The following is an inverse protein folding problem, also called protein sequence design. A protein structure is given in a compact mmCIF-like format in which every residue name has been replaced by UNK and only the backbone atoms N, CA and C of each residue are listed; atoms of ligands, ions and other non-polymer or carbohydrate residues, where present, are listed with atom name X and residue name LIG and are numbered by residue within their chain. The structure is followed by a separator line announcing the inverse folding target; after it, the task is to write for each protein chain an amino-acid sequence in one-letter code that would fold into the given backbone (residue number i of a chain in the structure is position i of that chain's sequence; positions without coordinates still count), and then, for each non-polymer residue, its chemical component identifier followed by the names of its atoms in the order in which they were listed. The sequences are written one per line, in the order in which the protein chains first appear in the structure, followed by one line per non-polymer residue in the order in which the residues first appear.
data_IF_701321760055
#
_entry.id   IF_701321760055
#
_cell.length_a   1.000
_cell.length_b   1.000
_cell.length_c   1.000
_cell.angle_alpha   90.00
_cell.angle_beta   90.00
_cell.angle_gamma   90.00
#
_symmetry.space_group_name_H-M   'P 1'
#
loop_
_entity.id
_entity.type
_entity.pdbx_description
1 polymer ?
#
# COMPACT_ATOMS: atom_id res chain seq x y z
N UNK A 1 -26.97 33.38 -46.54
CA UNK A 1 -26.33 32.74 -45.12
C UNK A 1 -27.89 32.31 -44.29
N UNK A 2 -27.94 30.85 -43.97
CA UNK A 2 -29.19 30.27 -43.63
C UNK A 2 -28.50 29.59 -41.76
N UNK A 3 -29.53 30.16 -41.58
CA UNK A 3 -29.18 30.24 -39.22
C UNK A 3 -28.71 28.71 -39.27
N UNK A 4 -27.48 28.50 -38.19
CA UNK A 4 -27.06 26.93 -38.00
C UNK A 4 -27.73 26.52 -36.64
N UNK A 5 -28.63 25.26 -36.73
CA UNK A 5 -29.51 24.60 -35.64
C UNK A 5 -28.82 24.42 -34.76
N UNK A 6 -28.89 24.97 -33.30
CA UNK A 6 -28.19 24.56 -31.98
C UNK A 6 -28.91 22.92 -32.09
N UNK A 7 -27.76 22.10 -31.17
CA UNK A 7 -28.44 21.06 -30.71
C UNK A 7 -29.43 21.17 -29.67
N UNK A 8 -30.55 20.44 -29.20
CA UNK A 8 -31.25 20.36 -28.39
C UNK A 8 -30.63 19.06 -27.43
N UNK A 9 -30.17 19.48 -26.26
CA UNK A 9 -29.76 18.40 -25.30
C UNK A 9 -31.34 17.28 -24.83
N UNK A 10 -31.02 16.41 -24.80
CA UNK A 10 -32.67 15.42 -24.78
C UNK A 10 -32.90 15.75 -23.10
N UNK A 11 -33.94 15.81 -22.70
CA UNK A 11 -34.29 15.69 -21.31
C UNK A 11 -33.53 14.42 -20.34
N UNK A 12 -32.99 14.92 -19.24
CA UNK A 12 -32.54 14.00 -18.70
C UNK A 12 -33.94 13.27 -18.19
N UNK A 13 -33.59 11.80 -18.75
CA UNK A 13 -35.13 11.02 -18.14
C UNK A 13 -34.59 10.43 -16.65
N UNK A 14 -35.45 10.67 -15.39
CA UNK A 14 -35.04 10.02 -14.19
C UNK A 14 -35.23 8.43 -14.05
N UNK A 15 -34.50 8.34 -13.73
CA UNK A 15 -34.94 6.11 -13.44
C UNK A 15 -34.72 6.05 -12.30
N UNK A 16 -36.53 6.29 -11.97
CA UNK A 16 -36.93 6.04 -10.63
C UNK A 16 -36.65 4.36 -10.62
N UNK A 17 -35.61 4.00 -9.85
CA UNK A 17 -35.26 2.80 -8.84
C UNK A 17 -36.46 2.37 -8.22
N UNK A 18 -37.55 1.60 -8.79
CA UNK A 18 -38.77 0.98 -8.03
C UNK A 18 -38.00 -0.13 -6.95
N UNK A 19 -38.27 0.21 -5.71
CA UNK A 19 -37.58 -0.68 -4.92
C UNK A 19 -39.07 -1.87 -4.19
N UNK A 20 -39.33 -2.51 -5.43
CA UNK A 20 -40.11 -3.92 -5.48
C UNK A 20 -39.60 -5.25 -5.21
N UNK A 21 -39.80 -5.67 -4.08
CA UNK A 21 -39.23 -7.57 -4.07
C UNK A 21 -37.81 -7.46 -4.19
N UNK A 22 -36.55 -7.46 -2.81
CA UNK A 22 -35.40 -7.62 -3.09
C UNK A 22 -36.06 -9.04 -2.09
N UNK A 23 -36.97 -9.95 -2.34
CA UNK A 23 -37.29 -11.30 -2.17
C UNK A 23 -37.38 -12.72 -2.98
N UNK A 24 -35.93 -12.49 -3.73
CA UNK A 24 -35.16 -14.06 -4.45
C UNK A 24 -34.20 -14.45 -4.19
N UNK A 25 -33.46 -15.44 -3.04
CA UNK A 25 -32.72 -15.51 -2.30
C UNK A 25 -30.88 -15.37 -2.89
N UNK A 26 -30.76 -14.55 -2.47
CA UNK A 26 -29.71 -13.93 -2.43
C UNK A 26 -28.66 -15.35 -1.45
N UNK A 27 -28.22 -16.31 -1.71
CA UNK A 27 -27.73 -17.12 -1.15
C UNK A 27 -26.27 -16.76 0.09
N UNK A 28 -26.11 -15.53 -0.38
CA UNK A 28 -25.00 -14.77 0.24
C UNK A 28 -25.28 -13.99 1.67
N UNK A 29 -25.68 -14.40 2.73
CA UNK A 29 -25.65 -13.52 3.86
C UNK A 29 -24.65 -12.63 3.89
N UNK A 30 -24.21 -11.59 3.72
CA UNK A 30 -22.90 -10.64 4.07
C UNK A 30 -22.71 -10.67 5.85
N UNK A 31 -21.96 -11.54 6.04
CA UNK A 31 -21.61 -11.57 7.89
C UNK A 31 -21.17 -10.25 7.93
N UNK A 32 -21.15 -9.56 9.43
CA UNK A 32 -20.53 -8.31 9.89
C UNK A 32 -19.08 -8.55 10.15
N UNK A 33 -18.34 -7.35 9.70
CA UNK A 33 -16.42 -8.29 9.56
C UNK A 33 -16.41 -8.20 11.36
N UNK A 34 -16.13 -9.56 11.73
CA UNK A 34 -15.45 -9.85 12.57
C UNK A 34 -16.23 -10.93 13.32
N UNK A 35 -16.97 -11.41 12.59
CA UNK A 35 -17.54 -12.72 13.11
C UNK A 35 -17.15 -14.25 12.96
N UNK A 36 -16.28 -14.12 12.14
CA UNK A 36 -15.71 -15.46 11.58
C UNK A 36 -14.40 -15.99 12.07
N UNK A 37 -14.04 -17.05 12.82
CA UNK A 37 -12.83 -17.76 12.81
C UNK A 37 -12.04 -17.74 11.40
N UNK A 38 -10.79 -17.27 11.87
CA UNK A 38 -9.56 -16.83 10.97
C UNK A 38 -9.65 -18.15 10.31
N UNK A 39 -9.20 -18.73 9.21
CA UNK A 39 -8.91 -19.51 8.00
C UNK A 39 -7.60 -19.78 8.09
N UNK A 40 -7.43 -21.74 8.20
CA UNK A 40 -5.77 -21.83 8.61
C UNK A 40 -4.84 -21.48 7.53
N UNK A 41 -5.25 -20.75 6.41
CA UNK A 41 -4.55 -20.15 5.78
C UNK A 41 -3.75 -18.85 6.07
N UNK A 42 -5.51 -17.96 6.79
CA UNK A 42 -5.16 -16.70 7.26
C UNK A 42 -4.03 -17.01 8.44
N UNK A 43 -4.13 -17.84 9.60
CA UNK A 43 -3.05 -18.33 10.98
C UNK A 43 -1.86 -18.74 10.15
N UNK A 44 -1.47 -19.44 8.94
CA UNK A 44 -0.29 -20.22 8.70
C UNK A 44 0.34 -18.61 8.15
N UNK A 45 -0.31 -17.87 7.21
CA UNK A 45 0.09 -16.49 6.77
C UNK A 45 0.86 -15.55 8.24
N UNK A 46 -0.09 -15.68 9.07
CA UNK A 46 0.14 -14.88 9.98
C UNK A 46 1.67 -15.27 11.11
N UNK A 47 1.65 -16.37 11.21
CA UNK A 47 2.77 -17.06 11.76
C UNK A 47 4.30 -16.92 10.58
N UNK A 48 3.66 -17.03 9.66
CA UNK A 48 5.09 -16.79 8.23
C UNK A 48 5.86 -15.36 8.99
N UNK A 49 4.82 -14.55 9.12
CA UNK A 49 5.36 -13.17 9.17
C UNK A 49 6.13 -13.05 10.58
N UNK A 50 5.23 -13.60 11.37
CA UNK A 50 5.71 -13.71 12.97
C UNK A 50 6.90 -14.79 12.66
N UNK A 51 7.35 -15.80 12.00
CA UNK A 51 8.54 -15.69 11.72
C UNK A 51 9.89 -15.13 11.87
N UNK A 52 9.44 -14.71 10.68
CA UNK A 52 10.28 -13.81 9.74
C UNK A 52 10.90 -12.44 10.93
N UNK A 53 10.29 -11.71 11.78
CA UNK A 53 10.42 -11.13 13.16
C UNK A 53 11.33 -11.63 13.70
N UNK A 54 10.69 -13.10 14.36
CA UNK A 54 11.40 -13.88 15.86
C UNK A 54 12.93 -14.12 14.98
N UNK A 55 12.93 -14.42 13.46
CA UNK A 55 14.37 -14.86 12.86
C UNK A 55 15.12 -13.84 13.11
N UNK A 56 14.75 -12.09 12.57
CA UNK A 56 15.59 -11.02 13.35
C UNK A 56 15.73 -11.00 14.29
N UNK A 57 14.89 -10.98 15.18
CA UNK A 57 15.16 -10.85 16.36
C UNK A 57 16.38 -11.90 16.73
N UNK A 58 16.52 -12.97 16.59
CA UNK A 58 16.82 -14.60 16.87
C UNK A 58 18.72 -13.82 16.28
N UNK A 59 18.51 -13.65 15.00
CA UNK A 59 19.98 -12.95 14.33
C UNK A 59 20.80 -11.98 14.74
N UNK A 60 20.01 -11.06 15.05
CA UNK A 60 20.41 -10.03 16.01
C UNK A 60 21.35 -10.58 17.32
N UNK A 61 19.98 -11.21 18.48
CA UNK A 61 21.01 -11.70 19.79
C UNK A 61 22.03 -13.16 19.16
N UNK A 62 21.81 -13.83 18.07
CA UNK A 62 23.27 -14.54 18.36
C UNK A 62 24.01 -14.29 17.85
N UNK A 63 24.43 -12.89 17.11
CA UNK A 63 25.52 -12.38 16.59
C UNK A 63 26.10 -11.14 18.04
N UNK A 64 24.76 -10.71 17.86
CA UNK A 64 25.58 -9.47 18.89
C UNK A 64 25.54 -10.14 20.31
N UNK A 65 24.81 -11.49 21.33
CA UNK A 65 24.87 -11.37 22.36
C UNK A 65 26.01 -12.15 22.56
N UNK A 66 25.68 -13.67 21.55
CA UNK A 66 26.44 -14.61 21.54
C UNK A 66 27.86 -14.97 20.59
N UNK A 67 28.20 -14.16 20.26
CA UNK A 67 29.00 -13.27 19.00
C UNK A 67 29.36 -14.63 17.62
N UNK A 68 28.11 -15.29 17.58
CA UNK A 68 27.79 -16.38 16.14
C UNK A 68 27.53 -16.00 15.12
N UNK A 69 28.45 -15.14 14.21
CA UNK A 69 28.16 -14.32 13.05
C UNK A 69 28.24 -15.37 12.05
N UNK A 70 26.99 -15.97 11.94
CA UNK A 70 26.62 -17.53 11.35
C UNK A 70 26.22 -16.80 9.77
N UNK A 71 25.66 -15.38 9.60
CA UNK A 71 25.70 -14.84 7.98
C UNK A 71 25.67 -13.35 7.85
N UNK A 72 26.66 -13.09 6.97
CA UNK A 72 26.77 -11.40 6.94
C UNK A 72 25.19 -10.26 7.00
N UNK A 73 25.19 -9.31 7.02
CA UNK A 73 24.69 -8.41 7.73
C UNK A 73 23.18 -8.39 6.53
N UNK A 74 22.24 -9.29 7.07
CA UNK A 74 20.77 -9.54 6.39
C UNK A 74 20.10 -7.74 5.81
N UNK A 75 20.79 -7.05 6.03
CA UNK A 75 19.94 -5.21 6.09
C UNK A 75 19.20 -4.82 5.00
N UNK A 76 18.17 -3.80 4.69
CA UNK A 76 17.64 -3.12 3.81
C UNK A 76 18.67 -2.50 2.67
N UNK A 77 19.97 -2.58 3.12
CA UNK A 77 20.94 -2.19 2.45
C UNK A 77 21.47 -2.54 0.89
N UNK A 78 20.74 -3.89 0.48
CA UNK A 78 21.27 -5.20 -0.20
C UNK A 78 20.77 -4.09 -1.91
N UNK A 79 20.06 -3.10 -2.00
CA UNK A 79 19.57 -2.37 -3.23
C UNK A 79 20.96 -1.58 -3.50
N UNK A 80 21.26 -0.34 -2.47
CA UNK A 80 22.58 0.44 -2.57
C UNK A 80 23.84 -0.73 -2.68
N UNK A 81 23.82 -1.28 -2.20
CA UNK A 81 25.35 -2.37 -2.22
C UNK A 81 25.44 -2.87 -3.40
N UNK A 82 24.24 -3.88 -4.36
CA UNK A 82 24.26 -3.87 -5.71
C UNK A 82 24.18 -2.58 -6.72
N UNK A 83 23.96 -1.70 -6.14
CA UNK A 83 24.17 -0.54 -7.21
C UNK A 83 25.50 -0.19 -7.19
N UNK A 84 26.15 0.01 -5.98
CA UNK A 84 27.83 -0.21 -5.45
C UNK A 84 28.51 -1.12 -6.74
N UNK A 85 28.52 -2.38 -6.84
CA UNK A 85 28.55 -3.27 -7.66
C UNK A 85 29.37 -4.18 -6.44
N UNK A 86 29.04 -3.86 -5.16
CA UNK A 86 29.24 -5.24 -4.03
C UNK A 86 28.40 -6.39 -4.14
N UNK A 87 29.04 -7.76 -4.17
CA UNK A 87 28.07 -8.75 -4.04
C UNK A 87 28.38 -9.28 -2.66
N UNK A 88 27.42 -9.02 -1.87
CA UNK A 88 27.46 -9.23 -0.29
C UNK A 88 25.95 -10.31 0.20
N UNK A 89 25.61 -10.42 1.26
CA UNK A 89 24.72 -11.32 1.61
C UNK A 89 23.36 -10.57 1.60
N UNK A 90 23.41 -8.93 1.64
CA UNK A 90 21.99 -8.29 1.38
C UNK A 90 21.79 -7.88 -0.04
N UNK A 91 23.12 -8.30 -1.10
CA UNK A 91 22.73 -8.06 -2.69
C UNK A 91 21.93 -9.58 -3.36
N UNK A 92 22.70 -10.33 -2.21
CA UNK A 92 22.30 -11.78 -2.90
C UNK A 92 20.60 -11.97 -2.01
N UNK A 93 20.64 -11.59 -0.86
CA UNK A 93 18.45 -11.70 -0.42
C UNK A 93 17.82 -10.71 -1.56
N UNK A 94 18.47 -9.78 -2.19
CA UNK A 94 17.67 -8.86 -3.07
C UNK A 94 17.45 -9.72 -4.54
N UNK A 95 18.55 -10.27 -5.12
CA UNK A 95 18.67 -11.21 -5.57
C UNK A 95 17.44 -12.38 -5.91
N UNK A 96 17.24 -13.19 -4.37
CA UNK A 96 16.26 -14.28 -4.38
C UNK A 96 15.18 -13.41 -3.71
N UNK A 97 14.86 -12.24 -3.58
CA UNK A 97 13.77 -11.60 -4.00
C UNK A 97 12.96 -11.46 -5.18
N UNK A 98 14.01 -10.67 -5.84
CA UNK A 98 13.59 -10.57 -6.94
C UNK A 98 13.08 -12.06 -7.99
N UNK A 99 14.13 -12.88 -7.74
CA UNK A 99 13.74 -14.30 -8.36
C UNK A 99 12.71 -15.08 -7.70
N UNK A 100 12.39 -14.80 -6.76
CA UNK A 100 11.11 -15.35 -6.16
C UNK A 100 9.72 -14.94 -7.08
N UNK A 101 10.14 -13.61 -7.05
CA UNK A 101 9.10 -13.07 -7.97
C UNK A 101 8.58 -13.59 -9.18
N UNK A 102 9.53 -13.91 -10.20
CA UNK A 102 9.42 -15.21 -11.21
C UNK A 102 8.76 -16.17 -10.69
N UNK A 103 8.75 -16.48 -9.69
CA UNK A 103 7.83 -17.92 -9.62
C UNK A 103 6.71 -17.79 -9.10
N UNK A 104 6.41 -17.05 -8.31
CA UNK A 104 5.78 -16.74 -7.41
C UNK A 104 4.61 -15.55 -7.36
N UNK A 105 5.46 -14.33 -8.18
CA UNK A 105 4.87 -13.51 -8.14
C UNK A 105 5.60 -12.13 -6.70
N UNK A 106 4.50 -11.59 -6.38
CA UNK A 106 5.17 -10.71 -5.13
C UNK A 106 4.01 -11.14 -3.66
N UNK A 107 4.39 -12.62 -4.03
CA UNK A 107 3.80 -13.74 -2.40
C UNK A 107 5.05 -13.57 -1.33
N UNK A 108 6.33 -13.15 -1.91
CA UNK A 108 7.36 -12.71 -0.51
C UNK A 108 6.33 -10.87 -0.33
N UNK A 109 6.00 -10.12 -0.70
CA UNK A 109 4.78 -8.88 0.09
C UNK A 109 4.26 -9.77 1.13
N UNK A 110 3.49 -10.56 1.15
CA UNK A 110 2.24 -11.27 1.62
C UNK A 110 2.53 -12.42 2.80
N UNK A 111 4.00 -12.42 2.40
CA UNK A 111 4.01 -14.27 3.41
C UNK A 111 5.48 -13.86 4.14
N UNK A 112 6.40 -13.21 3.77
CA UNK A 112 7.79 -12.65 4.35
C UNK A 112 8.15 -11.29 4.75
N UNK A 113 7.76 -10.37 3.89
CA UNK A 113 7.71 -8.69 4.32
C UNK A 113 7.62 -8.40 5.79
N UNK A 114 9.24 -8.13 6.44
CA UNK A 114 9.09 -7.64 7.66
C UNK A 114 8.32 -6.63 7.72
N UNK A 115 8.52 -6.00 6.07
CA UNK A 115 7.47 -3.88 6.87
C UNK A 115 5.60 -4.50 6.91
N UNK A 116 5.31 -6.00 5.94
CA UNK A 116 4.13 -6.12 5.89
C UNK A 116 3.67 -6.56 7.24
N UNK A 117 4.36 -7.66 7.59
CA UNK A 117 4.36 -8.37 9.23
C UNK A 117 4.05 -7.30 10.03
N UNK A 118 4.89 -6.02 10.41
CA UNK A 118 4.78 -5.11 11.15
C UNK A 118 2.92 -4.11 11.13
N UNK A 119 2.62 -3.95 9.38
CA UNK A 119 1.06 -3.27 9.16
C UNK A 119 0.53 -4.46 9.83
N UNK A 120 0.49 -5.60 9.15
CA UNK A 120 -0.68 -6.26 9.85
C UNK A 120 -0.69 -6.49 11.56
N UNK A 121 0.17 -6.17 12.31
CA UNK A 121 0.30 -6.40 13.42
C UNK A 121 0.02 -5.09 14.25
N UNK A 122 0.01 -3.83 13.47
CA UNK A 122 -0.46 -2.37 13.66
C UNK A 122 -1.98 -2.63 13.56
N UNK A 123 -2.53 -3.36 12.60
CA UNK A 123 -3.86 -3.34 12.19
C UNK A 123 -4.54 -4.46 13.30
N UNK A 124 -4.14 -5.25 13.70
CA UNK A 124 -4.47 -6.43 14.83
C UNK A 124 -4.62 -5.57 16.05
N UNK A 125 -3.70 -4.65 16.34
CA UNK A 125 -3.62 -3.99 17.69
C UNK A 125 -4.59 -2.34 17.51
N UNK A 126 -4.64 -2.25 16.76
CA UNK A 126 -6.16 -0.99 16.28
C UNK A 126 -7.07 -1.64 16.00
N UNK A 127 -7.60 -2.84 16.10
CA UNK A 127 -8.56 -3.63 16.10
C UNK A 127 -8.94 -4.01 17.65
N UNK A 128 -8.00 -4.38 18.06
CA UNK A 128 -7.91 -5.05 19.38
C UNK A 128 -8.35 -4.11 20.68
N UNK A 129 -7.69 -2.52 20.39
CA UNK A 129 -8.16 -1.62 20.52
C UNK A 129 -9.07 -0.76 20.51
N UNK A 130 -10.08 -1.37 19.88
CA UNK A 130 -11.51 -0.79 18.83
C UNK A 130 -11.41 0.71 18.91
N UNK A 131 -10.38 1.14 17.88
CA UNK A 131 -10.22 1.93 17.75
C UNK A 131 -11.31 3.09 17.00
N UNK A 132 -12.44 3.25 17.31
CA UNK A 132 -13.61 4.38 16.42
C UNK A 132 -13.52 4.09 15.05
N UNK A 133 -12.80 5.53 15.14
CA UNK A 133 -12.19 5.76 13.71
C UNK A 133 -11.46 4.98 12.43
N UNK A 134 -10.42 3.96 13.24
CA UNK A 134 -9.85 2.34 12.01
C UNK A 134 -11.29 1.85 11.75
N UNK A 135 -11.98 1.67 13.00
CA UNK A 135 -12.85 0.51 12.64
C UNK A 135 -14.10 1.08 11.47
N UNK A 136 -14.38 2.07 11.85
CA UNK A 136 -15.01 2.74 10.95
C UNK A 136 -14.32 3.02 9.41
N UNK A 137 -13.52 3.23 8.91
CA UNK A 137 -12.46 2.80 7.45
C UNK A 137 -12.69 2.04 7.25
N UNK A 138 -12.54 0.48 8.07
CA UNK A 138 -12.40 -0.71 7.69
C UNK A 138 -13.86 -1.31 7.22
N UNK A 139 -14.73 -0.83 8.21
CA UNK A 139 -15.94 -1.97 8.00
C UNK A 139 -16.63 -0.81 6.06
N UNK A 140 -16.36 0.24 6.23
CA UNK A 140 -16.52 0.95 5.12
C UNK A 140 -15.59 0.56 3.91
N UNK A 141 -14.63 -0.04 4.02
CA UNK A 141 -13.25 -0.74 3.38
C UNK A 141 -13.04 0.57 2.46
N UNK A 142 -12.80 1.64 3.45
CA UNK A 142 -12.19 3.29 2.38
C UNK A 142 -10.38 2.45 2.54
N UNK A 143 -10.11 2.49 1.09
CA UNK A 143 -8.62 2.12 1.22
C UNK A 143 -8.56 3.02 0.18
N UNK A 144 -8.01 4.41 0.66
CA UNK A 144 -7.72 5.35 0.28
C UNK A 144 -5.95 4.85 -0.96
N UNK A 145 -6.27 5.33 -2.32
CA UNK A 145 -5.30 4.82 -3.32
C UNK A 145 -5.23 5.96 -4.10
N UNK A 146 -4.46 6.49 -4.76
CA UNK A 146 -4.40 7.84 -5.34
C UNK A 146 -3.98 7.29 -6.78
N UNK A 147 -4.44 7.89 -7.99
CA UNK A 147 -4.20 7.39 -9.66
C UNK A 147 -2.62 7.48 -9.17
N UNK A 148 -2.44 8.68 -8.84
CA UNK A 148 -0.81 8.83 -8.85
C UNK A 148 0.38 8.30 -7.81
N UNK A 149 -0.17 7.45 -7.54
CA UNK A 149 0.90 6.41 -6.62
C UNK A 149 1.49 5.77 -7.05
N UNK A 150 2.01 5.16 -8.17
CA UNK A 150 3.26 5.53 -9.05
C UNK A 150 4.20 6.88 -9.00
N UNK A 151 4.01 7.84 -9.39
CA UNK A 151 4.79 8.91 -9.12
C UNK A 151 5.39 9.29 -7.50
N UNK A 152 4.34 8.65 -6.92
CA UNK A 152 4.84 8.74 -5.31
C UNK A 152 6.08 7.72 -5.18
N UNK A 153 5.77 6.60 -5.17
CA UNK A 153 6.64 5.47 -5.48
C UNK A 153 7.84 5.90 -5.91
N UNK A 154 8.17 5.97 -7.58
CA UNK A 154 8.80 6.72 -8.19
C UNK A 154 10.12 7.75 -7.55
N UNK A 155 9.10 8.62 -7.10
CA UNK A 155 9.92 9.82 -6.34
C UNK A 155 10.83 9.12 -5.20
N UNK A 156 9.53 8.36 -4.10
CA UNK A 156 10.25 8.10 -2.88
C UNK A 156 11.26 7.19 -3.31
N UNK A 157 11.26 6.16 -4.50
CA UNK A 157 12.32 5.60 -4.91
C UNK A 157 13.81 5.94 -5.22
N UNK A 158 13.20 6.89 -5.95
CA UNK A 158 14.26 7.80 -6.67
C UNK A 158 15.25 8.44 -5.59
N UNK A 159 14.30 9.09 -4.87
CA UNK A 159 15.25 10.18 -3.44
C UNK A 159 16.18 8.75 -2.69
N UNK A 160 15.62 7.91 -2.51
CA UNK A 160 16.55 6.66 -1.85
C UNK A 160 17.74 6.35 -2.89
N UNK A 161 17.51 6.36 -4.09
CA UNK A 161 18.69 5.77 -4.77
C UNK A 161 19.29 7.05 -5.50
N UNK A 162 19.42 8.58 -5.35
CA UNK A 162 20.08 9.69 -5.25
C UNK A 162 21.43 9.64 -4.55
N UNK A 163 21.36 9.03 -3.74
CA UNK A 163 22.93 9.15 -2.50
C UNK A 163 23.74 8.29 -3.26
N UNK A 164 22.94 7.21 -4.18
CA UNK A 164 24.13 6.09 -4.44
C UNK A 164 24.22 6.08 -6.07
N UNK A 165 23.50 7.10 -6.62
CA UNK A 165 23.71 7.64 -8.36
C UNK A 165 24.75 8.45 -7.90
N UNK A 166 24.82 9.16 -7.10
CA UNK A 166 25.42 10.58 -6.86
C UNK A 166 27.30 9.70 -6.15
N UNK A 167 26.90 8.88 -5.59
CA UNK A 167 28.49 8.00 -5.32
C UNK A 167 29.18 7.44 -6.56
N UNK A 168 28.08 6.50 -7.40
CA UNK A 168 28.96 6.10 -8.40
C UNK A 168 29.47 6.66 -9.82
N UNK A 169 28.62 7.79 -9.61
CA UNK A 169 29.42 8.61 -10.76
C UNK A 169 30.43 9.56 -10.21
N UNK A 170 30.60 10.06 -8.31
CA UNK A 170 32.06 10.42 -8.35
C UNK A 170 33.37 9.65 -8.02
N UNK A 171 33.11 8.34 -7.88
CA UNK A 171 33.94 7.17 -7.29
C UNK A 171 33.85 5.94 -8.41
N UNK A 172 33.35 6.18 -9.65
CA UNK A 172 33.40 4.93 -10.78
C UNK A 172 32.55 3.76 -10.18
N UNK A 173 31.99 2.61 -11.15
CA UNK A 173 31.47 1.36 -10.80
C UNK A 173 32.61 0.60 -10.70
N UNK A 174 32.86 -0.51 -10.23
CA UNK A 174 33.82 -1.46 -9.92
C UNK A 174 33.55 -2.37 -8.60
N UNK A 175 32.50 -3.52 -9.90
CA UNK A 175 31.93 -5.17 -9.02
C UNK A 175 33.49 -5.93 -8.05
N UNK A 176 32.60 -5.24 -6.70
CA UNK A 176 33.69 -6.30 -6.07
C UNK A 176 32.62 -7.26 -5.47
N UNK A 177 33.21 -8.98 -5.00
CA UNK A 177 32.53 -9.80 -4.21
C UNK A 177 33.10 -9.93 -2.70
N UNK A 178 32.12 -9.52 -1.85
CA UNK A 178 32.62 -9.54 -0.41
C UNK A 178 31.59 -9.45 0.26
N UNK A 179 31.45 -10.97 0.75
CA UNK A 179 29.96 -11.58 1.33
C UNK A 179 29.89 -11.46 2.94
N UNK A 180 31.28 -10.97 3.30
CA UNK A 180 31.35 -10.84 4.57
C UNK A 180 31.81 -8.86 5.01
N UNK A 181 32.55 -8.17 4.73
CA UNK A 181 32.09 -6.94 4.41
C UNK A 181 31.27 -6.11 4.37
N UNK A 182 30.63 -5.85 5.64
CA UNK A 182 29.78 -4.16 5.61
C UNK A 182 30.35 -2.72 5.61
N UNK A 183 29.76 -2.28 4.54
CA UNK A 183 30.17 -0.81 5.03
C UNK A 183 29.67 -0.55 6.15
N UNK A 184 29.79 0.71 7.17
CA UNK A 184 29.30 0.95 8.19
C UNK A 184 27.85 1.10 8.20
N UNK A 185 27.27 0.56 8.74
CA UNK A 185 25.61 0.84 8.69
C UNK A 185 25.12 2.09 9.36
N UNK A 186 26.29 2.94 10.11
CA UNK A 186 26.03 3.83 11.23
C UNK A 186 25.75 5.61 10.40
N UNK A 187 26.99 5.69 9.46
CA UNK A 187 26.85 6.90 8.74
C UNK A 187 26.09 7.46 7.47
N UNK A 188 24.87 7.51 7.41
CA UNK A 188 24.44 8.21 6.54
C UNK A 188 24.85 9.80 6.25
N UNK A 189 25.73 10.52 5.63
CA UNK A 189 26.20 11.57 5.25
C UNK A 189 25.30 12.61 6.05
N UNK A 190 26.25 13.29 6.74
CA UNK A 190 25.45 14.32 7.92
C UNK A 190 24.95 14.28 9.43
N UNK A 191 25.24 12.72 9.74
CA UNK A 191 25.01 11.52 10.89
C UNK A 191 26.74 12.08 11.62
N UNK A 192 27.92 11.43 10.76
CA UNK A 192 29.24 11.55 11.47
C UNK A 192 29.04 10.75 12.79
N UNK A 193 28.44 9.70 13.01
CA UNK A 193 28.99 8.96 14.49
C UNK A 193 28.04 8.79 15.18
N UNK A 194 26.85 9.56 15.06
CA UNK A 194 25.75 10.84 15.94
C UNK A 194 24.55 10.06 15.42
N UNK A 195 23.72 9.89 16.54
CA UNK A 195 22.48 9.16 16.50
C UNK A 195 21.30 9.70 15.44
N UNK A 196 21.74 11.34 15.64
CA UNK A 196 21.06 12.32 14.70
C UNK A 196 21.86 12.91 14.03
N UNK A 197 21.15 13.88 13.35
CA UNK A 197 22.04 14.55 11.55
C UNK A 197 22.86 15.76 12.67
N UNK A 198 24.20 15.55 12.29
CA UNK A 198 25.05 16.70 12.97
C UNK A 198 24.68 17.93 13.65
N UNK A 199 23.78 18.59 12.60
CA UNK A 199 23.19 19.82 12.87
C UNK A 199 21.64 19.77 14.09
N UNK A 200 22.13 18.59 15.06
CA UNK A 200 20.49 18.70 15.19
C UNK A 200 20.99 19.37 16.89
N UNK A 201 19.85 19.94 17.88
CA UNK A 201 20.21 20.34 18.95
C UNK A 201 20.70 19.66 20.13
N UNK A 202 20.30 18.66 19.89
CA UNK A 202 20.11 16.94 20.74
C UNK A 202 20.85 16.07 20.09
N UNK A 203 21.69 15.62 20.55
CA UNK A 203 22.79 14.44 19.77
C UNK A 203 23.34 13.81 20.99
N UNK A 204 23.55 12.10 20.52
CA UNK A 204 24.17 11.84 21.13
C UNK A 204 25.57 10.63 20.50
N UNK A 205 26.65 10.53 20.62
CA UNK A 205 27.70 9.64 20.15
C UNK A 205 27.21 8.21 20.05
N UNK A 206 26.91 8.09 18.78
CA UNK A 206 26.77 6.14 18.15
C UNK A 206 28.57 6.01 18.76
N UNK A 207 28.80 5.43 19.71
CA UNK A 207 29.90 4.40 19.67
C UNK A 207 29.59 3.16 19.02
N UNK A 208 30.16 2.43 18.53
CA UNK A 208 30.18 0.92 17.75
C UNK A 208 29.62 0.19 19.46
N UNK A 209 28.78 0.71 20.23
CA UNK A 209 28.70 -0.45 21.27
C UNK A 209 27.55 -0.69 21.25
N UNK A 210 27.11 -1.74 22.60
CA UNK A 210 25.36 -2.70 22.51
C UNK A 210 24.69 -1.71 22.42
N UNK A 211 24.82 -0.79 23.59
CA UNK A 211 23.27 -0.07 23.65
C UNK A 211 23.14 0.71 22.70
N UNK A 212 24.45 1.25 21.31
CA UNK A 212 23.92 2.42 20.62
C UNK A 212 23.23 1.53 19.15
N UNK A 213 24.10 -0.19 19.13
CA UNK A 213 22.97 -0.41 18.35
C UNK A 213 21.57 -1.13 18.73
N UNK A 214 21.43 -1.49 19.87
CA UNK A 214 19.85 -1.43 20.49
C UNK A 214 18.90 -0.19 20.10
N UNK A 215 19.09 0.99 20.19
CA UNK A 215 18.82 2.06 20.57
C UNK A 215 18.86 2.43 19.07
N UNK A 216 19.58 2.11 17.77
CA UNK A 216 19.62 2.56 16.53
C UNK A 216 18.12 1.29 16.24
N UNK A 217 18.31 -0.01 16.78
CA UNK A 217 17.23 -0.89 16.02
C UNK A 217 16.06 -0.68 16.96
N UNK A 218 15.95 -0.45 17.92
CA UNK A 218 14.91 0.04 18.78
C UNK A 218 14.04 1.55 18.10
N UNK A 219 14.46 2.19 17.48
CA UNK A 219 14.46 3.35 17.09
C UNK A 219 13.72 3.24 15.51
N UNK A 220 14.51 2.24 14.70
CA UNK A 220 14.06 1.93 13.52
C UNK A 220 12.80 1.26 13.52
N UNK A 221 12.76 0.36 14.94
CA UNK A 221 11.31 -0.40 14.88
C UNK A 221 10.05 0.59 15.00
N UNK A 222 10.42 1.64 15.43
CA UNK A 222 9.45 2.53 16.46
C UNK A 222 8.94 3.17 15.42
N UNK A 223 9.90 3.64 14.30
CA UNK A 223 9.67 4.76 13.20
C UNK A 223 8.55 4.19 12.70
N UNK A 224 9.04 2.63 12.17
CA UNK A 224 8.23 1.64 11.42
C UNK A 224 7.00 1.77 12.03
N UNK A 225 6.80 0.84 13.36
CA UNK A 225 5.60 0.78 13.81
C UNK A 225 4.70 2.17 13.92
N UNK A 226 5.51 3.54 14.02
CA UNK A 226 4.33 4.60 14.41
C UNK A 226 3.61 4.90 12.60
N UNK A 227 4.43 5.17 11.62
CA UNK A 227 4.30 4.94 10.47
C UNK A 227 3.17 3.88 10.23
N UNK A 228 3.57 2.95 10.46
CA UNK A 228 2.39 1.63 9.91
C UNK A 228 1.18 2.13 10.75
N UNK A 229 1.25 2.70 12.28
CA UNK A 229 -0.26 3.17 12.65
C UNK A 229 -0.97 3.73 12.19
N UNK A 230 -0.28 5.33 12.21
CA UNK A 230 -0.48 6.90 11.78
C UNK A 230 -1.15 6.41 10.27
N UNK A 231 -0.67 5.61 8.91
CA UNK A 231 -1.13 5.42 8.11
C UNK A 231 -1.81 4.63 7.82
N UNK A 232 -2.38 3.48 8.69
CA UNK A 232 -3.54 2.52 8.89
C UNK A 232 -4.78 3.45 9.33
N UNK A 233 -4.05 4.25 10.48
CA UNK A 233 -5.75 5.02 11.22
C UNK A 233 -5.95 6.17 10.17
N UNK A 234 -5.78 6.63 9.57
CA UNK A 234 -5.26 7.76 8.08
C UNK A 234 -6.44 7.11 6.95
N UNK A 235 -5.34 5.84 6.12
CA UNK A 235 -5.38 5.26 5.00
C UNK A 235 -6.05 4.46 4.90
N UNK A 236 -6.72 3.32 6.26
CA UNK A 236 -7.24 2.28 5.97
C UNK A 236 -6.09 0.83 6.00
N UNK A 237 -6.32 0.02 6.26
CA UNK A 237 -5.03 -1.27 6.13
C UNK A 237 -4.29 -1.98 4.89
N UNK A 238 -2.93 -1.44 5.06
CA UNK A 238 -2.15 -1.77 3.65
C UNK A 238 -1.92 -0.30 3.72
N UNK A 239 -2.26 0.81 4.14
CA UNK A 239 -1.71 2.36 3.64
C UNK A 239 -0.47 2.33 3.10
N UNK A 240 0.93 1.74 3.74
CA UNK A 240 1.97 1.76 3.51
C UNK A 240 2.62 1.50 2.30
N UNK A 241 2.40 0.04 2.11
CA UNK A 241 2.32 -0.60 0.73
C UNK A 241 1.14 -0.49 -0.25
N UNK A 242 0.79 -0.01 -0.04
CA UNK A 242 -0.22 0.87 -0.78
C UNK A 242 0.32 2.04 -1.92
N UNK A 243 1.13 2.96 -1.26
CA UNK A 243 0.65 4.15 -1.41
C UNK A 243 2.00 5.20 -1.32
N UNK A 244 2.92 3.81 -0.52
CA UNK A 244 4.26 4.51 -0.34
C UNK A 244 5.63 3.73 -0.21
N UNK A 245 5.52 2.80 -0.28
CA UNK A 245 6.33 1.66 -0.46
C UNK A 245 7.16 1.50 -1.92
N UNK A 246 8.55 1.97 -2.26
CA UNK A 246 9.31 2.40 -3.11
C UNK A 246 9.80 0.62 -3.63
N UNK A 247 9.74 -0.31 -2.76
CA UNK A 247 10.32 -1.12 -2.85
C UNK A 247 9.55 -2.16 -4.30
N UNK A 248 7.65 -1.57 -4.00
CA UNK A 248 6.91 -2.43 -5.03
C UNK A 248 6.98 -1.98 -6.21
N UNK A 249 7.89 -0.62 -6.93
CA UNK A 249 8.09 0.11 -8.20
C UNK A 249 8.95 -1.30 -8.86
N UNK A 250 10.05 -1.43 -8.03
CA UNK A 250 10.91 -2.46 -8.23
C UNK A 250 10.85 -3.99 -8.89
N UNK A 251 9.17 -4.05 -8.00
CA UNK A 251 8.88 -6.00 -8.27
C UNK A 251 7.84 -6.07 -9.53
N UNK A 252 6.77 -4.99 -9.30
CA UNK A 252 5.37 -5.02 -10.17
C UNK A 252 6.00 -4.73 -11.61
N UNK A 253 6.86 -4.49 -12.07
CA UNK A 253 7.33 -4.80 -13.49
C UNK A 253 7.19 -6.22 -14.15
N UNK A 254 8.23 -6.87 -12.96
CA UNK A 254 7.96 -8.47 -12.76
C UNK A 254 7.46 -9.32 -12.85
N UNK A 255 5.59 -8.80 -12.67
CA UNK A 255 4.43 -9.41 -12.55
C UNK A 255 3.95 -9.42 -13.54
N UNK A 256 3.29 -10.81 -13.59
CA UNK A 256 2.77 -11.90 -14.99
C UNK A 256 3.53 -11.87 -16.58
N UNK A 257 4.86 -11.38 -16.15
CA UNK A 257 5.97 -11.83 -16.91
C UNK A 257 6.43 -13.65 -17.00
N UNK A 258 6.18 -14.02 -16.22
CA UNK A 258 6.59 -15.80 -16.23
C UNK A 258 5.72 -16.46 -16.14
N UNK A 259 5.05 -17.73 -16.83
CA UNK A 259 4.12 -18.62 -17.16
C UNK A 259 4.27 -18.81 -15.90
N UNK A 260 5.27 -19.63 -15.35
CA UNK A 260 5.01 -20.48 -14.27
C UNK A 260 4.40 -19.43 -12.57
N UNK A 261 4.55 -18.14 -13.00
CA UNK A 261 3.35 -18.00 -12.11
C UNK A 261 1.90 -17.54 -11.95
N UNK A 262 1.77 -18.80 -11.22
CA UNK A 262 0.19 -19.17 -10.78
C UNK A 262 -0.65 -17.74 -10.21
N UNK A 263 -1.86 -17.70 -10.78
CA UNK A 263 -2.17 -16.79 -10.26
C UNK A 263 -3.96 -17.13 -9.71
N UNK A 264 -4.77 -15.96 -9.05
CA UNK A 264 -5.43 -16.43 -8.42
C UNK A 264 -6.98 -16.79 -9.87
N UNK A 265 -7.43 -17.54 -9.48
CA UNK A 265 -8.18 -17.99 -10.86
C UNK A 265 -9.41 -18.37 -10.48
N UNK A 266 -10.59 -17.98 -11.26
CA UNK A 266 -11.51 -18.56 -11.15
C UNK A 266 -12.14 -20.11 -11.61
N UNK A 267 -12.68 -21.03 -10.54
CA UNK A 267 -12.66 -22.52 -10.84
C UNK A 267 -14.08 -23.03 -11.06
N UNK A 268 -14.90 -22.51 -10.64
CA UNK A 268 -16.18 -22.39 -10.77
C UNK A 268 -17.08 -21.21 -11.25
N UNK A 269 -18.28 -21.13 -11.10
CA UNK A 269 -19.28 -20.19 -11.73
C UNK A 269 -19.55 -19.26 -10.67
N UNK A 270 -19.22 -17.68 -10.81
CA UNK A 270 -19.14 -16.81 -9.56
C UNK A 270 -20.68 -16.28 -9.90
N UNK A 271 -21.23 -15.65 -8.63
CA UNK A 271 -22.08 -15.60 -8.15
C UNK A 271 -22.50 -13.94 -8.40
N UNK A 272 -21.14 -13.13 -8.08
CA UNK A 272 -20.92 -11.97 -8.53
C UNK A 272 -21.28 -11.11 -6.96
N UNK A 273 -21.08 -11.63 -5.88
CA UNK A 273 -20.82 -11.26 -4.48
C UNK A 273 -20.29 -10.31 -3.78
N UNK A 274 -19.25 -10.05 -4.77
CA UNK A 274 -17.99 -9.21 -4.59
C UNK A 274 -17.34 -9.05 -2.86
N UNK A 275 -17.43 -10.69 -1.82
CA UNK A 275 -16.87 -10.54 -1.02
C UNK A 275 -15.08 -10.93 -1.11
N UNK A 276 -15.18 -11.60 -2.07
CA UNK A 276 -13.70 -11.17 -2.46
C UNK A 276 -12.67 -10.12 -2.66
N UNK A 277 -13.92 -9.32 -2.97
CA UNK A 277 -12.97 -7.77 -3.26
C UNK A 277 -12.86 -7.33 -2.10
N UNK A 278 -14.36 -7.01 -1.26
CA UNK A 278 -14.55 -6.77 0.31
C UNK A 278 -13.22 -7.43 1.23
N UNK A 279 -12.62 -8.06 0.94
CA UNK A 279 -11.73 -9.02 2.07
C UNK A 279 -10.37 -8.61 1.44
N UNK A 280 -10.23 -7.69 0.52
CA UNK A 280 -8.74 -7.56 -0.22
C UNK A 280 -8.03 -5.96 0.37
N UNK A 281 -6.92 -6.67 1.34
CA UNK A 281 -6.38 -5.74 2.46
C UNK A 281 -5.12 -4.64 0.74
N UNK A 282 -4.93 -5.50 -0.31
CA UNK A 282 -4.44 -4.23 -1.34
C UNK A 282 -5.79 -3.27 -2.00
N UNK A 283 -7.09 -3.69 -1.65
CA UNK A 283 -8.12 -2.69 -2.24
C UNK A 283 -8.12 -3.26 -4.10
N UNK A 284 -7.72 -4.47 -4.06
CA UNK A 284 -7.90 -5.03 -5.64
C UNK A 284 -9.86 -5.09 -5.73
N UNK A 285 -10.06 -4.55 -6.95
CA UNK A 285 -11.50 -5.32 -7.17
C UNK A 285 -11.61 -6.75 -7.56
N UNK A 286 -10.68 -7.54 -6.96
CA UNK A 286 -10.83 -9.27 -7.28
C UNK A 286 -12.22 -9.35 -8.25
N UNK A 287 -13.33 -9.29 -8.06
CA UNK A 287 -14.65 -9.71 -9.03
C UNK A 287 -14.45 -9.14 -10.47
N UNK A 288 -14.55 -8.10 -10.36
CA UNK A 288 -14.45 -7.13 -11.56
C UNK A 288 -12.69 -7.85 -12.14
N UNK A 289 -11.97 -8.19 -11.59
CA UNK A 289 -10.74 -8.76 -12.49
C UNK A 289 -10.95 -10.19 -12.96
N UNK A 290 -11.59 -10.45 -12.44
CA UNK A 290 -11.86 -12.13 -13.06
C UNK A 290 -13.02 -12.47 -13.94
N UNK A 291 -13.55 -10.80 -13.77
CA UNK A 291 -15.32 -11.30 -15.10
C UNK A 291 -14.07 -10.46 -16.46
N UNK A 292 -13.25 -9.56 -15.64
CA UNK A 292 -12.64 -8.65 -17.55
C UNK A 292 -11.72 -9.82 -18.03
N UNK A 293 -10.89 -10.26 -17.03
CA UNK A 293 -9.55 -11.23 -17.96
C UNK A 293 -9.39 -12.97 -17.82
N UNK A 294 -10.32 -13.35 -18.46
CA UNK A 294 -10.21 -14.69 -18.49
C UNK A 294 -10.15 -15.74 -16.81
N UNK A 295 -10.95 -14.95 -16.10
CA UNK A 295 -11.27 -15.62 -15.09
C UNK A 295 -10.00 -15.51 -14.02
N UNK A 296 -8.96 -14.51 -14.49
CA UNK A 296 -8.01 -14.34 -13.25
C UNK A 296 -7.28 -13.11 -13.11
N UNK A 297 -6.74 -12.76 -11.31
CA UNK A 297 -6.27 -11.81 -10.75
C UNK A 297 -5.04 -11.59 -11.59
N UNK A 298 -5.40 -10.23 -12.82
CA UNK A 298 -3.96 -9.77 -12.85
C UNK A 298 -3.15 -8.51 -12.38
N UNK A 299 -3.74 -8.12 -11.67
CA UNK A 299 -3.12 -6.96 -10.89
C UNK A 299 -2.06 -6.80 -10.39
N UNK A 300 -1.10 -6.33 -10.76
CA UNK A 300 0.50 -6.62 -10.56
C UNK A 300 0.82 -5.67 -8.60
N UNK A 301 -0.39 -5.38 -8.19
CA UNK A 301 -0.83 -4.90 -6.62
C UNK A 301 -1.03 -6.15 -6.03
N UNK A 302 -1.47 -7.33 -6.84
CA UNK A 302 -1.49 -8.53 -5.65
C UNK A 302 -0.05 -9.41 -5.24
N UNK A 303 -0.62 -9.24 -3.97
CA UNK A 303 0.44 -9.51 -2.68
C UNK A 303 0.73 -11.07 -2.52
N UNK A 304 -0.48 -12.05 -3.32
CA UNK A 304 -1.09 -13.46 -2.78
C UNK A 304 -1.14 -13.63 -1.57
N UNK A 305 -2.23 -12.88 -0.91
CA UNK A 305 -2.43 -13.04 0.74
C UNK A 305 -3.49 -13.83 0.86
N UNK A 306 -3.80 -14.49 -0.01
CA UNK A 306 -5.28 -14.70 -0.47
C UNK A 306 -6.54 -14.66 0.56
N UNK A 307 -6.33 -13.60 0.91
CA UNK A 307 -7.85 -12.88 1.76
C UNK A 307 -9.13 -13.06 0.83
N UNK A 308 -9.01 -12.98 -0.64
CA UNK A 308 -9.66 -12.86 -1.03
C UNK A 308 -10.63 -14.61 -1.98
N UNK A 309 -10.18 -15.62 -1.57
CA UNK A 309 -9.87 -17.08 -1.65
C UNK A 309 -10.80 -16.98 -0.31
N UNK A 310 -10.23 -17.36 0.76
CA UNK A 310 -10.65 -17.19 1.73
C UNK A 310 -12.09 -16.68 2.61
N UNK A 311 -12.36 -15.31 1.99
CA UNK A 311 -13.44 -14.88 2.09
C UNK A 311 -14.44 -15.06 1.13
N UNK A 312 -14.64 -15.97 0.11
CA UNK A 312 -15.19 -16.40 -0.56
C UNK A 312 -16.11 -18.23 -0.69
N UNK A 313 -17.33 -17.58 0.26
CA UNK A 313 -18.05 -19.04 0.79
C UNK A 313 -18.23 -20.00 -0.77
N UNK A 314 -18.90 -19.37 -1.35
CA UNK A 314 -18.53 -20.48 -3.08
C UNK A 314 -17.31 -20.87 -3.03
N UNK A 315 -16.04 -21.02 -2.62
CA UNK A 315 -15.07 -21.80 -3.36
C UNK A 315 -14.63 -21.42 -4.10
N UNK A 316 -14.87 -20.37 -5.05
CA UNK A 316 -14.91 -19.81 -6.63
C UNK A 316 -13.51 -20.00 -6.60
N UNK A 317 -12.81 -19.20 -6.14
CA UNK A 317 -11.28 -18.67 -6.35
C UNK A 317 -9.83 -19.48 -5.94
N UNK A 318 -8.82 -19.80 -6.87
CA UNK A 318 -8.01 -21.04 -6.31
C UNK A 318 -6.45 -20.24 -6.77
N UNK A 319 -5.48 -20.63 -6.02
CA UNK A 319 -4.26 -20.56 -7.00
C UNK A 319 -3.82 -21.27 -7.54
N UNK A 320 -3.91 -21.29 -8.72
CA UNK A 320 -3.58 -21.78 -10.22
C UNK A 320 -3.23 -21.71 -11.32
N UNK A 321 -2.38 -22.64 -12.05
CA UNK A 321 -1.93 -21.95 -13.55
C UNK A 321 -2.60 -22.34 -14.47
N UNK A 322 -3.66 -23.11 -14.17
CA UNK A 322 -4.78 -23.78 -14.74
C UNK A 322 -5.61 -22.67 -15.42
N UNK A 323 -6.13 -22.40 -16.54
CA UNK A 323 -6.72 -21.24 -17.45
C UNK A 323 -8.37 -21.15 -16.68
N UNK A 324 -8.85 -19.84 -16.37
CA UNK A 324 -10.34 -19.75 -15.60
C UNK A 324 -11.34 -20.37 -16.46
N UNK A 325 -12.50 -21.29 -15.25
CA UNK A 325 -13.72 -21.82 -16.00
C UNK A 325 -14.42 -20.74 -16.90
N UNK A 326 -14.71 -20.27 -17.86
CA UNK A 326 -15.74 -19.82 -18.60
C UNK A 326 -16.91 -19.31 -17.63
N UNK A 327 -17.32 -18.28 -17.72
CA UNK A 327 -18.52 -17.65 -16.97
C UNK A 327 -19.59 -17.70 -17.71
N UNK A 328 -20.73 -18.50 -17.55
CA UNK A 328 -21.58 -19.15 -18.24
C UNK A 328 -23.15 -18.20 -17.93
N UNK A 329 -23.07 -18.57 -16.27
CA UNK A 329 -24.10 -17.89 -15.60
C UNK A 329 -24.34 -16.01 -15.68
N UNK A 330 -25.10 -15.83 -15.65
CA UNK A 330 -25.58 -14.60 -15.94
C UNK A 330 -24.96 -13.54 -14.21
N UNK A 331 -24.04 -13.15 -14.78
CA UNK A 331 -23.55 -12.44 -13.26
C UNK A 331 -25.10 -11.51 -12.83
N UNK A 332 -25.04 -10.82 -11.40
CA UNK A 332 -26.10 -9.95 -11.34
C UNK A 332 -24.73 -8.39 -12.12
N UNK A 333 -25.88 -7.37 -13.08
CA UNK A 333 -24.80 -7.05 -13.34
C UNK A 333 -24.55 -6.69 -12.64
N UNK A 334 -23.19 -6.39 -12.97
CA UNK A 334 -22.20 -5.40 -12.65
C UNK A 334 -22.44 -3.96 -12.38
N UNK A 335 -22.87 -3.35 -11.17
CA UNK A 335 -23.48 -2.08 -11.01
C UNK A 335 -21.92 -1.38 -11.39
N UNK A 336 -21.30 -0.87 -12.48
CA UNK A 336 -20.43 -0.36 -12.72
C UNK A 336 -20.63 0.98 -11.54
N UNK A 337 -20.15 0.81 -10.47
CA UNK A 337 -20.13 1.97 -10.09
C UNK A 337 -18.55 2.69 -10.83
N UNK A 338 -18.58 3.54 -11.95
CA UNK A 338 -17.38 3.82 -12.58
C UNK A 338 -17.17 4.82 -12.27
N UNK A 339 -16.52 4.13 -10.52
CA UNK A 339 -15.91 5.75 -10.45
C UNK A 339 -16.27 6.78 -10.21
N UNK A 340 -17.64 6.80 -10.71
CA UNK A 340 -18.60 8.37 -11.05
C UNK A 340 -19.81 8.08 -11.05
N UNK A 341 -20.84 8.33 -9.94
CA UNK A 341 -21.53 9.21 -9.78
C UNK A 341 -22.47 9.69 -8.35
N UNK A 342 -21.91 10.74 -8.40
CA UNK A 342 -22.10 11.81 -7.35
C UNK A 342 -23.79 12.01 -7.77
N UNK A 343 -24.63 10.87 -7.71
CA UNK A 343 -26.21 11.27 -7.62
C UNK A 343 -26.50 12.21 -6.92
N UNK A 344 -26.31 13.34 -6.78
CA UNK A 344 -27.18 14.64 -5.89
C UNK A 344 -28.52 13.85 -5.32
N UNK A 345 -28.88 13.52 -4.37
CA UNK A 345 -30.38 13.21 -3.42
C UNK A 345 -31.15 14.32 -3.50
N UNK A 346 -32.02 14.64 -3.72
CA UNK A 346 -33.39 15.43 -4.06
C UNK A 346 -33.26 16.59 -3.07
N UNK A 347 -32.41 16.54 -1.70
CA UNK A 347 -31.87 16.77 -0.85
C UNK A 347 -30.48 17.73 -0.59
N UNK A 348 -29.63 17.74 -1.83
CA UNK A 348 -28.63 18.13 -2.12
C UNK A 348 -27.37 17.42 -1.49
N UNK A 349 -27.65 16.23 -0.68
CA UNK A 349 -26.89 15.31 0.27
C UNK A 349 -26.49 14.05 -1.24
N UNK A 350 -24.76 14.00 -1.23
CA UNK A 350 -24.05 13.01 -2.14
C UNK A 350 -24.55 11.34 -1.60
N UNK A 351 -25.00 11.07 -2.45
CA UNK A 351 -25.53 8.97 -1.70
C UNK A 351 -24.23 8.42 -1.70
N UNK A 352 -23.69 7.78 -0.31
CA UNK A 352 -23.00 7.08 -0.13
C UNK A 352 -22.86 5.96 -0.17
N UNK A 353 -22.92 5.23 -1.56
CA UNK A 353 -22.90 4.25 -1.89
C UNK A 353 -21.93 3.30 -2.02
N UNK A 354 -21.05 3.52 -0.53
CA UNK A 354 -19.69 2.81 -0.24
C UNK A 354 -19.55 1.20 -0.42
N UNK A 355 -18.99 0.27 -1.68
CA UNK A 355 -18.59 -0.42 -2.01
C UNK A 355 -17.09 -0.58 -2.96
N UNK A 356 -16.21 -0.36 -2.22
CA UNK A 356 -15.03 -0.17 -2.72
C UNK A 356 -14.52 1.27 -3.31
N UNK A 357 -14.17 2.04 -1.92
CA UNK A 357 -13.85 3.48 -2.57
C UNK A 357 -11.96 3.27 -2.56
N UNK A 358 -12.09 3.22 -3.80
CA UNK A 358 -10.42 3.82 -4.44
C UNK A 358 -10.85 5.14 -4.40
N UNK A 359 -10.88 6.22 -3.54
CA UNK A 359 -11.13 7.84 -3.12
C UNK A 359 -9.64 8.27 -2.49
N UNK A 360 -9.28 9.10 -3.25
CA UNK A 360 -9.30 10.08 -2.54
C UNK A 360 -8.39 11.33 -4.03
N UNK A 361 -9.19 12.29 -4.25
CA UNK A 361 -9.16 13.11 -5.30
C UNK A 361 -8.42 14.33 -5.54
N UNK A 362 -7.35 14.37 -4.98
CA UNK A 362 -6.17 15.57 -5.39
C UNK A 362 -5.34 14.90 -6.99
N UNK A 363 -5.51 15.96 -8.00
CA UNK A 363 -5.00 15.89 -9.40
C UNK A 363 -3.13 15.32 -8.86
N UNK A 364 -2.53 15.11 -10.53
CA UNK A 364 -1.19 15.32 -10.14
C UNK A 364 -0.50 15.79 -9.28
N UNK A 365 -0.49 16.95 -9.18
CA UNK A 365 -0.09 18.48 -9.10
C UNK A 365 0.06 18.54 -7.04
N UNK A 366 -1.04 18.51 -7.13
CA UNK A 366 -1.71 18.47 -5.34
C UNK A 366 -0.79 17.07 -4.74
N UNK A 367 -0.60 16.02 -5.66
CA UNK A 367 -0.25 14.60 -5.09
C UNK A 367 1.15 14.82 -5.11
N UNK A 368 1.70 15.54 -6.15
CA UNK A 368 3.40 15.93 -6.22
C UNK A 368 3.84 16.60 -5.30
N UNK A 369 3.03 18.26 -5.05
CA UNK A 369 3.56 19.20 -4.08
C UNK A 369 3.45 18.36 -2.79
N UNK A 370 2.47 17.49 -2.46
CA UNK A 370 2.40 16.84 -1.18
C UNK A 370 3.39 15.94 -0.59
N UNK A 371 4.35 15.66 -1.70
CA UNK A 371 5.56 15.16 -1.31
C UNK A 371 6.57 15.54 -1.22
N UNK A 372 6.66 17.09 -2.04
CA UNK A 372 8.04 18.34 -1.32
C UNK A 372 7.30 18.86 -0.42
N UNK A 373 6.08 18.55 -0.09
CA UNK A 373 5.91 19.32 1.26
C UNK A 373 6.48 18.31 2.55
N UNK A 374 6.38 17.18 2.09
CA UNK A 374 6.39 16.24 2.96
C UNK A 374 8.60 15.92 3.33
N UNK A 375 8.96 15.97 2.44
CA UNK A 375 10.71 16.19 2.05
C UNK A 375 10.48 17.34 2.82
N UNK A 376 10.22 18.69 2.70
CA UNK A 376 11.06 19.98 3.23
C UNK A 376 10.69 20.03 4.10
N UNK A 377 9.20 20.09 4.76
CA UNK A 377 8.79 19.50 6.38
C UNK A 377 10.31 18.74 6.84
N UNK A 378 9.99 17.35 6.75
CA UNK A 378 10.89 16.24 7.16
C UNK A 378 12.31 17.09 7.55
N UNK A 379 12.59 17.51 6.62
CA UNK A 379 13.76 17.78 6.39
C UNK A 379 14.38 19.00 7.34
N UNK A 380 13.62 19.88 7.74
CA UNK A 380 13.27 20.60 8.65
C UNK A 380 13.34 20.30 10.07
N UNK A 381 12.49 19.18 10.13
CA UNK A 381 11.94 18.46 11.54
C UNK A 381 13.27 17.54 11.59
N UNK A 382 14.25 17.23 11.13
CA UNK A 382 15.31 16.46 10.98
C UNK A 382 16.22 17.25 11.73
N UNK A 383 16.50 18.82 11.67
CA UNK A 383 17.13 19.22 12.44
C UNK A 383 16.58 19.39 14.11
N UNK A 384 15.60 18.35 14.56
CA UNK A 384 15.40 17.99 16.20
C UNK A 384 15.66 16.35 15.98
N UNK A 385 16.44 16.04 15.04
CA UNK A 385 16.91 14.41 15.01
C UNK A 385 16.71 13.86 13.80
N UNK A 386 17.56 12.54 13.55
CA UNK A 386 16.76 12.09 12.28
C UNK A 386 15.34 10.90 12.57
N UNK A 387 15.09 10.61 13.21
CA UNK A 387 13.78 10.56 13.82
C UNK A 387 12.58 11.39 13.29
N UNK A 388 13.26 12.64 13.95
CA UNK A 388 11.93 13.74 13.55
C UNK A 388 11.50 13.85 12.16
N UNK A 389 12.40 13.38 11.22
CA UNK A 389 12.20 13.31 9.59
C UNK A 389 11.02 12.86 9.32
N UNK A 390 10.69 11.25 10.30
CA UNK A 390 9.31 10.75 9.33
C UNK A 390 8.08 11.14 10.20
N UNK A 391 8.12 11.91 11.32
CA UNK A 391 6.90 12.51 11.97
C UNK A 391 6.85 13.50 11.02
N UNK A 392 7.43 14.33 10.68
CA UNK A 392 7.66 16.11 10.15
C UNK A 392 7.27 15.62 8.69
N UNK A 393 7.74 14.96 7.87
CA UNK A 393 7.20 14.44 7.11
C UNK A 393 5.93 13.91 6.27
N UNK A 394 5.41 12.53 7.16
CA UNK A 394 4.14 11.90 7.54
C UNK A 394 2.97 13.20 7.96
N UNK A 395 3.56 13.92 8.96
CA UNK A 395 2.20 14.80 9.35
C UNK A 395 2.07 15.72 8.64
N UNK A 396 3.01 16.16 7.90
CA UNK A 396 2.64 17.56 6.87
C UNK A 396 2.20 16.89 5.24
N UNK A 397 2.92 15.51 5.19
CA UNK A 397 2.03 15.02 3.90
C UNK A 397 0.66 14.87 4.09
N UNK A 398 -0.10 14.68 5.32
CA UNK A 398 -1.27 14.30 6.12
C UNK A 398 -2.05 15.83 5.59
N UNK A 399 -1.54 16.77 6.72
CA UNK A 399 -2.21 18.03 6.58
C UNK A 399 -2.19 18.78 5.76
N UNK A 400 -0.92 18.59 4.31
CA UNK A 400 -1.42 19.62 3.03
C UNK A 400 -2.38 18.62 2.74
N UNK A 401 -2.43 17.35 2.13
CA UNK A 401 -3.37 16.98 1.56
C UNK A 401 -5.11 16.88 2.17
N UNK A 402 -5.36 16.91 3.30
CA UNK A 402 -6.25 17.54 3.86
C UNK A 402 -6.39 19.03 3.63
N UNK A 403 -5.86 19.98 3.70
CA UNK A 403 -6.27 21.25 3.35
C UNK A 403 -6.62 21.43 1.78
N UNK A 404 -5.56 20.89 1.06
CA UNK A 404 -6.43 20.94 -0.74
C UNK A 404 -7.49 19.91 -0.91
N UNK A 405 -8.04 19.05 -0.09
CA UNK A 405 -9.28 18.37 0.30
C UNK A 405 -10.53 19.67 0.70
N UNK A 406 -9.67 20.38 1.91
CA UNK A 406 -11.26 21.25 2.36
C UNK A 406 -11.01 22.52 1.13
N UNK A 407 -10.03 22.78 0.37
CA UNK A 407 -9.68 23.97 -0.75
C UNK A 407 -11.09 23.49 -1.76
N UNK A 408 -11.01 22.22 -2.86
CA UNK A 408 -11.60 21.65 -3.22
C UNK A 408 -13.04 21.27 -3.02
N UNK A 409 -13.75 21.21 -2.01
CA UNK A 409 -14.64 21.06 -1.60
C UNK A 409 -15.35 22.58 -1.52
N UNK A 410 -14.47 23.52 -0.63
CA UNK A 410 -15.27 24.82 -0.74
C UNK A 410 -15.27 25.68 -1.94
N UNK A 411 -14.43 24.97 -3.31
CA UNK A 411 -14.70 25.80 -4.66
C UNK A 411 -15.69 25.10 -5.22
N UNK A 412 -16.31 23.42 -4.69
CA UNK A 412 -16.90 23.02 -5.49
C UNK A 412 -18.52 23.76 -4.74
N UNK A 413 -18.77 24.22 -3.56
CA UNK A 413 -19.63 24.65 -2.97
C UNK A 413 -20.28 26.06 -3.65
N UNK A 414 -18.95 26.71 -4.01
CA UNK A 414 -18.86 28.12 -4.26
C UNK A 414 -19.51 27.93 -6.24
N UNK A 415 -18.55 26.73 -6.83
CA UNK A 415 -19.10 26.77 -7.93
C UNK A 415 -20.77 26.25 -8.19
N UNK A 416 -21.50 25.42 -7.58
CA UNK A 416 -23.20 25.15 -7.26
C UNK A 416 -24.00 26.42 -6.85
N UNK A 417 -23.05 27.31 -5.99
CA UNK A 417 -23.87 28.49 -5.67
C UNK A 417 -23.70 29.72 -6.98
N UNK A 418 -22.83 29.72 -7.35
CA UNK A 418 -22.73 30.52 -8.89
C UNK A 418 -23.66 30.07 -10.11
N UNK A 419 -23.92 28.50 -10.37
CA UNK A 419 -24.78 28.23 -11.19
C UNK A 419 -26.22 28.22 -10.73
N UNK A 420 -26.43 28.26 -9.76
CA UNK A 420 -28.18 28.47 -9.06
C UNK A 420 -28.14 29.84 -9.37
N UNK A 421 -27.51 30.59 -9.34
CA UNK A 421 -27.71 32.14 -9.54
C UNK A 421 -28.03 32.79 -10.83
N UNK A 422 -26.66 31.85 -11.87
CA UNK A 422 -26.86 32.34 -13.30
C UNK A 422 -28.21 31.60 -13.96
N UNK A 423 -28.98 30.48 -13.42
CA UNK A 423 -30.04 29.59 -13.64
C UNK A 423 -31.49 30.49 -13.17
N UNK A 424 -31.28 31.30 -11.95
CA UNK A 424 -32.66 32.36 -11.81
C UNK A 424 -32.49 33.66 -12.39
N UNK A 425 -31.27 33.88 -13.01
CA UNK A 425 -31.38 35.46 -13.78
C UNK A 425 -31.49 35.07 -15.39
#
# INVERSE_FOLDING_TARGET
MSPVATPTTPPLQLITIDRRHEDMHSSCKVPAPGTQAPTKRHTYRMMALASVHAYIAFHLISWHVFGIELWGKTAMMGVPSLAKGTINAASIMVLLILGSILIWGRGFCGWACHMRGAIEFADWILRKLKVRRYLALREKNILVNTPHRWLLRIGALFVLLLPVIILIHNAGFTPKVNVMTPPPIADLPGYEGKAFAKAAFFNFEIKPTWNDFLLAFGLAVFIQFTMSVLLNLRYGQGAFCRILCPYATMMVPLMNISPVQKKITRVAQCTGCRDCSNACPQGIDVSREIFHFNGKVVNTECIKCYACIDACDDNVLQDTAAPGVPQTDRLKPYEKRPWQQELIRKDGLLTNARHMQVFEPLGPVADFSSMIVALICGGITSRFGGFWFYPGAIISFIVFRECCLRVQRWRAVERIQTSIVSVKS
#
